data_IF_855672169116
#
_entry.id   IF_855672169116
#
_cell.length_a   1.000
_cell.length_b   1.000
_cell.length_c   1.000
_cell.angle_alpha   90.00
_cell.angle_beta   90.00
_cell.angle_gamma   90.00
#
_symmetry.space_group_name_H-M   'P 1'
#
loop_
_entity.id
_entity.type
_entity.pdbx_description
1 polymer ?
#
# COMPACT_ATOMS: atom_id res chain seq x y z
N UNK A 1 -6.38 1.14 28.57
CA UNK A 1 -5.36 0.40 29.41
C UNK A 1 -4.10 -0.01 28.60
N UNK A 2 -3.23 0.65 29.01
CA UNK A 2 -2.05 0.18 28.26
C UNK A 2 -1.26 -1.07 29.05
N UNK A 3 -0.95 -2.08 28.17
CA UNK A 3 -0.33 -3.56 28.45
C UNK A 3 1.14 -3.20 28.63
N UNK A 4 1.97 -3.81 29.53
CA UNK A 4 2.81 -3.87 30.25
C UNK A 4 3.33 -5.41 29.14
N UNK A 5 4.38 -4.99 28.08
CA UNK A 5 4.99 -6.09 27.39
C UNK A 5 6.34 -6.42 27.93
N UNK A 6 6.34 -7.43 28.23
CA UNK A 6 8.10 -7.63 28.98
C UNK A 6 8.70 -8.48 27.65
N UNK A 7 9.57 -7.84 27.08
CA UNK A 7 10.42 -8.45 26.60
C UNK A 7 12.00 -9.27 26.74
N UNK A 8 12.21 -10.89 27.36
CA UNK A 8 13.01 -11.66 28.08
C UNK A 8 14.23 -11.27 26.94
N UNK A 9 15.34 -10.79 26.89
CA UNK A 9 16.78 -11.08 26.18
C UNK A 9 17.06 -12.37 26.84
N UNK A 10 17.53 -13.41 26.71
CA UNK A 10 18.72 -14.82 26.72
C UNK A 10 19.18 -14.88 25.78
N UNK A 11 20.22 -14.32 26.66
CA UNK A 11 21.43 -15.03 25.40
C UNK A 11 22.35 -15.53 26.35
N UNK A 12 23.68 -15.92 25.43
CA UNK A 12 24.89 -16.65 26.16
C UNK A 12 25.93 -15.99 25.13
N UNK A 13 27.11 -15.31 26.23
CA UNK A 13 28.35 -14.72 25.96
C UNK A 13 29.25 -15.24 26.31
N UNK A 14 30.02 -15.94 24.78
CA UNK A 14 31.42 -16.37 24.77
C UNK A 14 32.24 -15.08 24.76
N UNK A 15 33.43 -14.83 25.53
CA UNK A 15 34.36 -13.45 25.49
C UNK A 15 35.98 -14.05 25.33
N UNK A 16 36.65 -13.90 24.32
CA UNK A 16 38.14 -14.20 24.43
C UNK A 16 38.62 -13.15 24.64
N UNK A 17 39.64 -12.27 25.91
CA UNK A 17 40.49 -11.26 26.14
C UNK A 17 41.75 -11.52 25.74
N UNK A 18 42.31 -11.14 25.13
CA UNK A 18 43.75 -11.09 25.23
C UNK A 18 44.61 -10.38 25.88
N UNK A 19 45.30 -10.69 26.70
CA UNK A 19 45.86 -9.56 27.80
C UNK A 19 47.38 -10.11 27.50
N UNK A 20 48.10 -9.23 28.11
CA UNK A 20 49.88 -8.96 27.78
C UNK A 20 50.00 -10.89 28.79
N UNK A 21 49.59 -11.18 29.80
CA UNK A 21 49.92 -12.74 30.30
C UNK A 21 49.29 -13.74 29.59
N UNK A 22 48.53 -13.54 28.84
CA UNK A 22 48.19 -14.45 28.19
C UNK A 22 46.50 -14.29 27.40
N UNK A 23 45.43 -15.27 26.92
CA UNK A 23 44.41 -15.54 26.38
C UNK A 23 43.41 -15.72 27.34
N UNK A 24 42.29 -14.66 28.31
CA UNK A 24 41.85 -15.10 28.99
C UNK A 24 40.31 -15.66 28.78
N UNK A 25 39.59 -17.18 28.36
CA UNK A 25 38.87 -17.38 27.79
C UNK A 25 37.43 -17.18 29.04
N UNK A 26 36.29 -16.64 28.46
CA UNK A 26 34.76 -16.23 29.41
C UNK A 26 33.91 -17.26 28.70
N UNK A 27 34.07 -18.03 28.94
CA UNK A 27 32.90 -19.20 28.44
C UNK A 27 31.40 -18.95 29.26
N UNK A 28 29.98 -19.48 28.47
CA UNK A 28 28.68 -19.36 28.96
C UNK A 28 28.55 -18.64 30.21
N UNK A 29 28.85 -16.72 29.57
CA UNK A 29 27.76 -15.86 30.37
C UNK A 29 27.38 -15.52 29.83
N UNK A 30 25.96 -15.90 31.01
CA UNK A 30 24.52 -16.48 30.51
C UNK A 30 23.96 -15.02 31.11
N UNK A 31 23.32 -13.80 30.30
CA UNK A 31 22.42 -12.96 30.57
C UNK A 31 21.23 -13.03 30.06
N UNK A 32 20.62 -12.21 31.16
CA UNK A 32 18.72 -12.41 31.35
C UNK A 32 18.58 -11.01 31.72
N UNK A 33 18.20 -10.22 30.17
CA UNK A 33 17.78 -8.64 30.83
C UNK A 33 16.14 -8.92 30.31
N UNK A 34 15.53 -8.90 31.55
CA UNK A 34 13.77 -8.38 31.32
C UNK A 34 13.81 -6.67 31.20
N UNK A 35 13.25 -6.10 30.40
CA UNK A 35 12.93 -5.15 29.78
C UNK A 35 11.13 -4.63 29.96
N UNK A 36 11.01 -3.67 30.82
CA UNK A 36 9.44 -3.66 30.67
C UNK A 36 9.52 -2.33 29.84
N UNK A 37 8.20 -2.89 28.99
CA UNK A 37 8.28 -1.90 27.87
C UNK A 37 6.89 -1.14 28.13
N UNK A 38 6.54 0.20 28.43
CA UNK A 38 5.27 0.90 27.99
C UNK A 38 4.72 1.05 27.16
N UNK A 39 3.82 0.61 26.68
CA UNK A 39 3.30 0.79 25.31
C UNK A 39 2.54 2.31 25.22
N UNK A 40 3.38 3.34 24.98
CA UNK A 40 2.55 4.79 24.61
C UNK A 40 1.31 4.84 23.83
N UNK A 41 1.40 4.05 23.32
CA UNK A 41 0.58 4.20 21.88
C UNK A 41 0.22 3.00 21.44
N UNK A 42 -0.94 2.66 20.59
CA UNK A 42 -0.83 1.32 19.60
C UNK A 42 -0.17 1.83 18.00
N UNK A 43 0.41 0.80 17.95
CA UNK A 43 1.42 1.03 16.91
C UNK A 43 0.89 1.23 15.38
N UNK A 44 0.58 1.89 15.08
CA UNK A 44 -0.06 1.87 13.49
C UNK A 44 0.85 2.86 12.31
N UNK A 45 0.66 2.88 11.32
CA UNK A 45 1.21 3.05 9.94
C UNK A 45 -0.10 4.45 9.41
N UNK A 46 0.49 5.36 9.23
CA UNK A 46 -0.61 6.46 8.88
C UNK A 46 0.05 7.12 7.28
N UNK A 47 -0.45 6.64 6.26
CA UNK A 47 0.20 6.92 5.00
C UNK A 47 -0.28 8.55 4.70
N UNK A 48 0.62 9.38 5.03
CA UNK A 48 0.23 10.91 4.58
C UNK A 48 -0.19 11.19 2.94
N UNK A 49 0.68 10.61 2.00
CA UNK A 49 0.31 10.56 0.56
C UNK A 49 0.98 9.11 -0.25
N UNK A 50 0.30 9.08 -1.40
CA UNK A 50 0.53 8.04 -2.18
C UNK A 50 0.65 8.25 -3.78
N UNK A 51 1.27 8.10 -4.35
CA UNK A 51 1.63 8.15 -6.03
C UNK A 51 1.77 7.05 -6.70
N UNK A 52 1.16 7.06 -7.69
CA UNK A 52 1.31 5.71 -8.62
C UNK A 52 2.94 6.29 -9.60
N UNK A 53 3.46 4.95 -9.38
CA UNK A 53 5.00 4.69 -9.95
C UNK A 53 5.05 4.38 -11.17
N UNK A 54 4.08 2.95 -10.82
CA UNK A 54 4.10 2.45 -12.12
C UNK A 54 2.72 1.31 -11.91
N UNK A 55 2.08 1.52 -13.21
CA UNK A 55 0.63 0.20 -13.69
C UNK A 55 1.26 -0.43 -14.64
N UNK A 56 0.89 -1.47 -14.41
CA UNK A 56 1.04 -2.74 -15.41
C UNK A 56 -0.74 -3.63 -15.05
N UNK A 57 -0.61 -4.53 -16.01
CA UNK A 57 -1.48 -5.48 -16.28
C UNK A 57 -1.30 -6.33 -15.10
N UNK A 58 -0.50 -6.42 -13.98
CA UNK A 58 -0.07 -7.67 -13.71
C UNK A 58 0.25 -6.99 -12.35
N UNK A 59 0.62 -5.40 -12.43
CA UNK A 59 1.11 -4.85 -10.83
C UNK A 59 0.86 -3.35 -10.71
N UNK A 60 0.67 -2.73 -9.68
CA UNK A 60 0.24 -1.60 -9.21
C UNK A 60 1.44 -1.06 -8.44
N UNK A 61 2.68 -0.39 -8.43
CA UNK A 61 3.17 0.43 -7.80
C UNK A 61 3.27 1.49 -6.90
N UNK A 62 2.91 1.89 -6.33
CA UNK A 62 2.82 3.16 -5.44
C UNK A 62 4.07 2.97 -4.54
N UNK A 63 4.41 4.62 -4.19
CA UNK A 63 5.55 5.15 -3.65
C UNK A 63 4.40 5.75 -2.50
N UNK A 64 4.86 6.08 -1.23
CA UNK A 64 4.14 6.44 -0.38
C UNK A 64 5.04 7.14 0.75
N UNK A 65 4.40 8.15 1.13
CA UNK A 65 5.33 8.88 2.59
C UNK A 65 4.36 8.48 3.56
N UNK A 66 4.63 7.77 4.15
CA UNK A 66 4.33 6.98 5.97
C UNK A 66 4.95 7.54 6.99
N UNK A 67 4.45 7.86 8.16
CA UNK A 67 4.46 8.03 9.24
C UNK A 67 4.53 6.71 10.00
N UNK A 68 5.59 6.07 10.78
CA UNK A 68 5.25 5.19 11.66
C UNK A 68 5.26 5.62 12.91
N UNK A 69 3.87 4.85 13.58
CA UNK A 69 4.15 5.34 15.40
C UNK A 69 4.79 4.23 15.84
N UNK A 70 6.02 4.62 16.48
CA UNK A 70 6.63 3.64 17.42
C UNK A 70 6.31 3.83 18.89
N UNK A 71 5.80 2.62 19.06
CA UNK A 71 5.38 2.47 20.76
C UNK A 71 6.30 2.83 21.72
N UNK A 72 7.88 2.09 21.10
CA UNK A 72 8.58 2.13 22.18
C UNK A 72 9.67 3.60 22.50
N UNK A 73 9.99 3.72 23.63
CA UNK A 73 11.05 5.07 23.63
C UNK A 73 12.33 4.58 23.08
N UNK A 74 12.13 3.42 22.12
CA UNK A 74 13.75 3.04 21.99
C UNK A 74 13.93 3.42 20.38
N UNK A 75 14.89 3.73 19.77
CA UNK A 75 15.14 3.85 17.88
C UNK A 75 15.52 2.28 17.47
N UNK A 76 14.93 1.76 16.91
CA UNK A 76 15.49 0.78 16.06
C UNK A 76 15.86 1.25 14.38
N UNK A 77 16.85 0.81 14.29
CA UNK A 77 18.01 0.92 13.18
C UNK A 77 18.26 -0.63 12.54
N UNK A 78 17.25 -1.09 11.41
CA UNK A 78 18.08 -2.23 10.92
C UNK A 78 18.91 -2.11 9.25
N UNK A 79 19.80 -1.92 9.39
CA UNK A 79 20.42 -1.04 7.79
C UNK A 79 20.35 -2.64 6.66
N UNK A 80 18.82 -2.45 6.89
CA UNK A 80 18.06 -3.46 5.70
C UNK A 80 17.28 -3.45 5.46
N UNK A 81 16.19 -3.81 4.80
CA UNK A 81 14.85 -3.67 4.03
C UNK A 81 13.94 -4.28 4.77
N UNK A 82 12.65 -3.83 4.93
CA UNK A 82 11.45 -4.49 6.01
C UNK A 82 10.59 -4.47 5.27
N UNK A 83 10.06 -5.72 4.76
CA UNK A 83 8.60 -6.10 4.17
C UNK A 83 7.31 -6.73 5.13
N UNK A 84 6.09 -5.76 4.38
CA UNK A 84 5.19 -6.21 5.29
C UNK A 84 3.86 -6.64 3.77
N UNK A 85 3.28 -7.66 4.54
CA UNK A 85 1.69 -8.22 3.72
C UNK A 85 0.90 -7.15 3.90
N UNK A 86 0.09 -7.00 3.48
CA UNK A 86 -1.02 -6.18 3.74
C UNK A 86 -1.84 -7.33 3.30
N UNK A 87 -3.18 -7.03 3.64
CA UNK A 87 -3.94 -7.95 4.42
C UNK A 87 -5.50 -7.18 4.33
N UNK A 88 -6.68 -7.10 3.49
CA UNK A 88 -7.88 -6.72 3.66
C UNK A 88 -8.76 -7.31 4.31
N UNK A 89 -9.98 -7.10 4.85
CA UNK A 89 -10.46 -7.30 6.19
C UNK A 89 -10.78 -8.52 6.50
N UNK A 90 -10.88 -9.66 5.03
CA UNK A 90 -11.02 -10.82 4.91
C UNK A 90 -9.88 -11.42 4.99
N UNK A 91 -8.47 -11.28 5.27
CA UNK A 91 -6.95 -11.49 5.75
C UNK A 91 -6.45 -11.92 4.03
N UNK A 92 -7.04 -11.41 3.14
CA UNK A 92 -6.62 -11.48 1.79
C UNK A 92 -5.48 -10.89 1.86
N UNK A 93 -3.97 -11.51 1.02
CA UNK A 93 -3.18 -10.46 0.82
C UNK A 93 -3.28 -9.96 -0.86
N UNK A 94 -3.40 -8.46 -0.13
CA UNK A 94 -3.77 -7.37 -1.41
C UNK A 94 -2.43 -6.66 -2.06
N UNK A 95 -1.80 -6.56 -0.70
CA UNK A 95 -0.11 -5.67 -1.41
C UNK A 95 1.26 -6.18 -0.27
N UNK A 96 1.92 -5.67 -1.54
CA UNK A 96 3.25 -5.93 -0.49
C UNK A 96 3.70 -4.46 -0.23
N UNK A 97 4.16 -3.53 1.29
CA UNK A 97 4.88 -3.04 1.37
C UNK A 97 6.15 -3.35 1.79
N UNK A 98 7.47 -2.34 1.31
CA UNK A 98 8.47 -2.31 1.58
C UNK A 98 9.32 -1.40 1.98
N UNK A 99 9.81 -1.15 3.06
CA UNK A 99 10.48 0.04 3.94
C UNK A 99 12.21 -0.15 3.74
N UNK A 100 12.84 0.57 2.75
CA UNK A 100 14.27 0.46 2.45
C UNK A 100 15.20 0.84 3.64
N UNK A 101 16.18 0.48 4.32
CA UNK A 101 17.20 0.61 5.00
C UNK A 101 16.29 1.43 6.74
N UNK A 102 15.36 0.24 7.09
CA UNK A 102 14.65 0.61 7.77
C UNK A 102 14.90 0.99 9.35
N UNK A 103 14.35 2.19 9.46
CA UNK A 103 14.73 3.44 10.87
C UNK A 103 13.36 3.39 11.64
N UNK A 104 13.30 3.35 12.63
CA UNK A 104 12.48 3.52 13.70
C UNK A 104 13.15 4.52 14.73
N UNK A 105 12.49 5.96 14.78
CA UNK A 105 13.08 6.99 15.42
C UNK A 105 12.43 7.41 16.81
N UNK A 106 12.62 7.33 17.91
CA UNK A 106 12.27 7.81 19.22
C UNK A 106 11.13 8.66 19.08
N UNK A 107 11.25 9.63 17.96
CA UNK A 107 9.97 10.79 17.27
C UNK A 107 9.48 10.52 16.38
N UNK A 108 8.28 10.34 16.03
CA UNK A 108 7.65 10.50 14.89
C UNK A 108 8.09 11.03 13.43
N UNK A 109 8.20 10.15 12.58
CA UNK A 109 8.95 11.00 11.26
C UNK A 109 8.35 10.12 10.23
N UNK A 110 8.59 10.80 8.90
CA UNK A 110 8.24 10.42 8.11
C UNK A 110 8.80 9.67 7.31
N UNK A 111 8.47 8.58 6.68
CA UNK A 111 9.41 7.07 5.78
C UNK A 111 8.43 7.31 4.88
N UNK A 112 9.92 7.11 3.38
CA UNK A 112 9.38 6.35 2.51
C UNK A 112 9.19 4.73 2.41
N UNK A 113 7.80 4.73 1.66
CA UNK A 113 7.31 3.41 1.79
C UNK A 113 7.22 3.13 0.19
N UNK A 114 7.54 1.99 -0.35
CA UNK A 114 7.00 1.56 -1.56
C UNK A 114 6.07 0.29 -1.25
N UNK A 115 4.65 0.21 -1.85
CA UNK A 115 3.65 -0.52 -2.15
C UNK A 115 3.48 -1.13 -3.41
N UNK A 116 3.33 -2.37 -3.51
CA UNK A 116 2.87 -3.33 -4.24
C UNK A 116 1.75 -4.16 -4.87
N UNK A 117 1.02 -3.62 -5.29
CA UNK A 117 -0.23 -3.88 -5.64
C UNK A 117 -0.79 -5.30 -5.90
N UNK A 118 -1.30 -6.35 -5.51
CA UNK A 118 -1.36 -8.09 -6.03
C UNK A 118 -3.01 -7.81 -6.59
N UNK A 119 -2.99 -7.86 -8.07
CA UNK A 119 -4.51 -7.76 -8.87
C UNK A 119 -4.94 -9.18 -8.26
N UNK A 120 -4.85 -9.95 -8.01
CA UNK A 120 -4.95 -11.16 -7.85
C UNK A 120 -6.42 -12.03 -7.61
N UNK A 121 -6.62 -10.96 -6.48
CA UNK A 121 -7.88 -11.23 -5.86
C UNK A 121 -9.28 -10.27 -5.60
N UNK A 122 -10.20 -10.03 -5.37
CA UNK A 122 -11.31 -9.49 -5.42
C UNK A 122 -11.37 -8.39 -4.11
N UNK A 123 -10.68 -8.79 -3.20
CA UNK A 123 -10.64 -8.15 -2.21
C UNK A 123 -9.34 -6.85 -2.50
N UNK A 124 -8.39 -6.93 -3.40
CA UNK A 124 -7.60 -5.81 -3.76
C UNK A 124 -8.77 -5.20 -4.64
N UNK A 125 -9.83 -5.38 -5.70
CA UNK A 125 -10.52 -4.31 -5.95
C UNK A 125 -10.95 -3.00 -5.33
N UNK A 126 -12.02 -3.96 -4.42
CA UNK A 126 -12.30 -2.67 -3.09
C UNK A 126 -11.04 -1.79 -3.04
N UNK A 127 -9.54 -1.93 -2.62
CA UNK A 127 -8.81 -1.08 -2.19
C UNK A 127 -9.12 -0.09 -3.32
N UNK A 128 -8.32 -0.62 -4.53
CA UNK A 128 -8.49 0.32 -5.37
C UNK A 128 -9.31 1.12 -5.69
N UNK A 129 -10.61 0.35 -6.05
CA UNK A 129 -12.19 1.39 -6.07
C UNK A 129 -11.98 2.65 -4.97
N UNK A 130 -12.13 2.46 -3.64
CA UNK A 130 -11.69 3.06 -2.73
C UNK A 130 -10.29 4.16 -3.16
N UNK A 131 -9.50 3.73 -3.32
CA UNK A 131 -8.04 4.52 -3.70
C UNK A 131 -9.02 5.65 -5.12
N UNK A 132 -9.32 5.09 -6.11
CA UNK A 132 -9.57 6.06 -7.04
C UNK A 132 -11.02 6.63 -6.69
N UNK A 133 -12.22 6.21 -5.76
CA UNK A 133 -12.80 7.30 -5.61
C UNK A 133 -12.78 8.45 -4.47
N UNK A 134 -11.40 8.42 -3.83
CA UNK A 134 -11.03 9.51 -3.38
C UNK A 134 -11.90 8.97 -1.26
N UNK A 135 -11.59 7.54 -1.37
CA UNK A 135 -11.87 7.05 -0.08
C UNK A 135 -10.86 6.09 0.48
N UNK A 136 -10.43 6.27 2.07
CA UNK A 136 -9.94 5.52 2.62
C UNK A 136 -10.11 3.54 2.83
N UNK A 137 -8.70 3.60 3.15
CA UNK A 137 -8.74 2.00 2.73
C UNK A 137 -8.43 1.29 4.28
N UNK A 138 -8.59 0.77 5.20
CA UNK A 138 -7.97 0.31 6.24
C UNK A 138 -7.24 -0.95 6.13
N UNK A 139 -6.63 -1.44 6.24
CA UNK A 139 -5.39 -2.66 5.82
C UNK A 139 -4.86 -2.95 6.80
N UNK A 140 -4.53 -4.64 7.68
CA UNK A 140 -3.70 -5.22 8.15
C UNK A 140 -2.82 -5.58 7.31
N UNK A 141 -1.56 -5.24 8.55
CA UNK A 141 -0.29 -5.58 8.52
C UNK A 141 -0.07 -7.26 8.91
N UNK A 142 -0.08 -8.00 8.09
CA UNK A 142 0.43 -9.27 8.49
C UNK A 142 2.21 -9.48 8.38
N UNK A 143 2.86 -9.72 9.69
CA UNK A 143 4.33 -9.32 9.51
C UNK A 143 4.44 -11.66 9.60
N UNK A 144 5.75 -11.75 8.76
CA UNK A 144 6.37 -12.92 8.49
C UNK A 144 7.83 -13.32 8.49
N UNK A 145 7.93 -14.40 8.47
CA UNK A 145 9.36 -14.57 8.87
C UNK A 145 10.31 -14.47 7.54
N UNK A 146 9.82 -14.05 6.64
CA UNK A 146 10.40 -12.37 5.12
C UNK A 146 10.24 -11.21 5.96
N UNK A 147 9.64 -10.86 6.97
CA UNK A 147 9.55 -9.47 7.00
C UNK A 147 11.00 -8.78 7.99
N UNK A 148 11.73 -9.29 8.04
CA UNK A 148 13.35 -8.98 8.39
C UNK A 148 14.41 -10.14 8.21
N UNK A 149 15.47 -10.16 7.78
CA UNK A 149 16.40 -11.16 8.08
C UNK A 149 17.28 -10.74 9.25
N UNK A 150 16.89 -10.15 10.46
CA UNK A 150 17.48 -10.00 11.66
C UNK A 150 16.76 -10.84 12.79
N UNK A 151 16.73 -12.50 13.11
CA UNK A 151 16.25 -13.75 13.51
C UNK A 151 15.64 -13.08 14.76
N UNK A 152 15.98 -12.26 15.83
CA UNK A 152 15.64 -11.91 16.78
C UNK A 152 14.75 -11.07 16.97
N UNK A 153 14.31 -9.97 15.75
CA UNK A 153 12.86 -9.10 15.54
C UNK A 153 11.75 -9.41 14.52
N UNK A 154 11.96 -11.23 14.34
CA UNK A 154 11.18 -11.76 13.60
C UNK A 154 9.92 -12.08 14.44
N UNK A 155 10.26 -12.41 15.91
CA UNK A 155 9.82 -12.78 17.03
C UNK A 155 9.00 -11.16 17.74
N UNK A 156 9.79 -10.32 16.96
CA UNK A 156 8.92 -9.12 17.89
C UNK A 156 8.08 -8.74 16.48
N UNK A 157 8.14 -8.84 15.83
CA UNK A 157 7.31 -8.51 14.65
C UNK A 157 5.70 -9.36 14.70
N UNK A 158 6.13 -10.35 15.05
CA UNK A 158 5.13 -12.10 14.53
C UNK A 158 4.01 -11.27 15.51
N UNK A 159 3.86 -10.83 16.93
CA UNK A 159 3.26 -9.85 17.42
C UNK A 159 2.87 -9.08 17.37
N UNK A 160 2.95 -8.13 16.37
CA UNK A 160 2.76 -6.75 15.60
C UNK A 160 1.29 -6.74 15.25
N UNK A 161 0.34 -6.69 15.89
CA UNK A 161 -0.46 -6.07 15.06
C UNK A 161 -0.50 -4.84 14.75
N UNK A 162 -0.14 -4.41 13.41
CA UNK A 162 -0.49 -3.44 12.43
C UNK A 162 -1.75 -2.31 11.65
N UNK A 163 -2.37 -1.45 12.00
CA UNK A 163 -3.74 -1.19 10.92
C UNK A 163 -2.78 0.00 9.97
N UNK A 164 -3.06 0.16 8.84
CA UNK A 164 -2.38 1.04 7.61
C UNK A 164 -4.14 1.60 7.24
N UNK A 165 -3.85 2.89 7.26
CA UNK A 165 -4.53 3.67 6.50
C UNK A 165 -4.70 3.55 5.87
N UNK A 166 -4.82 3.54 4.09
CA UNK A 166 -4.45 3.91 3.10
C UNK A 166 -5.52 5.15 2.64
N UNK A 167 -4.69 6.32 2.17
CA UNK A 167 -5.88 7.62 1.28
C UNK A 167 -6.10 6.94 0.15
N UNK A 168 -7.26 7.75 -0.21
CA UNK A 168 -7.41 7.74 -1.78
C UNK A 168 -7.13 8.99 -2.31
N UNK A 169 -6.91 8.86 -3.89
CA UNK A 169 -6.24 9.81 -4.34
C UNK A 169 -6.76 11.49 -4.76
N UNK A 170 -6.15 12.36 -4.07
CA UNK A 170 -6.40 13.72 -4.49
C UNK A 170 -6.67 14.54 -6.00
N UNK A 171 -7.56 13.34 -6.54
CA UNK A 171 -7.61 13.56 -7.88
C UNK A 171 -8.56 13.19 -8.40
N UNK A 172 -9.58 14.16 -9.30
CA UNK A 172 -10.30 13.08 -9.94
C UNK A 172 -10.40 12.49 -11.31
N UNK A 173 -10.14 11.38 -11.49
CA UNK A 173 -9.60 10.49 -12.99
C UNK A 173 -10.86 10.80 -14.06
N UNK A 174 -12.19 11.18 -13.74
CA UNK A 174 -13.86 11.47 -14.41
C UNK A 174 -13.40 12.98 -14.24
N UNK A 175 -12.74 13.87 -15.16
CA UNK A 175 -13.28 15.53 -15.00
C UNK A 175 -14.52 15.83 -15.76
N UNK A 176 -15.35 15.35 -16.58
CA UNK A 176 -16.13 16.32 -17.57
C UNK A 176 -17.18 14.82 -18.54
N UNK A 177 -18.21 14.71 -18.17
CA UNK A 177 -18.88 13.96 -18.87
C UNK A 177 -19.74 14.96 -19.72
N UNK A 178 -19.93 14.81 -21.27
CA UNK A 178 -20.40 15.98 -22.25
C UNK A 178 -21.09 15.10 -23.03
N UNK A 179 -22.64 15.21 -22.38
CA UNK A 179 -23.70 14.69 -23.55
C UNK A 179 -24.28 15.47 -23.93
N UNK A 180 -24.02 15.26 -25.44
CA UNK A 180 -25.07 16.29 -26.35
C UNK A 180 -26.24 15.14 -26.97
N UNK A 181 -27.42 16.25 -26.68
CA UNK A 181 -28.85 15.31 -27.77
C UNK A 181 -29.05 15.25 -28.72
N UNK A 182 -27.93 16.45 -29.43
CA UNK A 182 -27.62 16.26 -31.14
C UNK A 182 -26.37 15.11 -31.58
N UNK A 183 -26.03 14.32 -31.14
CA UNK A 183 -25.59 13.12 -32.12
C UNK A 183 -24.16 12.96 -31.58
N UNK A 184 -23.64 13.44 -30.51
CA UNK A 184 -22.46 13.23 -30.25
C UNK A 184 -22.56 13.31 -28.70
N UNK A 185 -22.01 11.62 -28.42
CA UNK A 185 -21.57 11.75 -26.93
C UNK A 185 -20.38 11.72 -26.44
N UNK A 186 -19.68 12.14 -25.63
CA UNK A 186 -18.04 12.13 -25.54
C UNK A 186 -18.17 12.14 -23.79
N UNK A 187 -16.43 11.62 -23.35
CA UNK A 187 -16.25 12.05 -21.97
C UNK A 187 -14.69 12.19 -22.25
N UNK A 188 -14.34 12.83 -20.85
CA UNK A 188 -13.15 13.42 -21.14
C UNK A 188 -12.65 12.98 -19.98
N UNK A 189 -11.64 11.90 -20.21
CA UNK A 189 -10.76 11.19 -18.91
C UNK A 189 -9.88 12.09 -18.80
N UNK A 190 -8.85 12.54 -17.80
CA UNK A 190 -8.17 12.94 -17.07
C UNK A 190 -7.11 11.69 -16.34
N UNK A 191 -6.23 11.78 -16.70
CA UNK A 191 -5.07 10.91 -15.90
C UNK A 191 -4.19 11.47 -14.94
N UNK A 192 -4.52 11.25 -13.85
CA UNK A 192 -4.39 12.00 -12.37
C UNK A 192 -2.94 11.37 -12.09
N UNK A 193 -2.42 10.62 -12.26
CA UNK A 193 -1.23 9.63 -12.27
C UNK A 193 0.21 10.31 -12.89
N UNK A 194 1.31 9.92 -12.04
CA UNK A 194 2.78 10.77 -12.36
C UNK A 194 3.16 9.31 -13.58
N UNK A 195 1.68 8.65 -14.15
CA UNK A 195 2.63 7.97 -15.08
C UNK A 195 1.62 7.45 -16.11
N UNK A 196 2.18 6.07 -17.41
CA UNK A 196 0.93 6.29 -18.42
C UNK A 196 -0.13 5.71 -17.60
N UNK A 197 -1.18 5.59 -18.09
CA UNK A 197 -2.72 4.72 -18.03
C UNK A 197 -2.70 4.21 -19.42
N UNK A 198 -3.11 3.07 -19.38
CA UNK A 198 -3.68 2.20 -21.04
C UNK A 198 -4.74 1.49 -20.24
N UNK A 199 -5.69 2.00 -20.83
CA UNK A 199 -7.55 1.38 -21.10
C UNK A 199 -7.39 0.24 -21.91
N UNK A 200 -7.74 -0.67 -21.84
CA UNK A 200 -7.47 -1.75 -22.79
C UNK A 200 -9.39 -1.89 -23.36
N UNK A 201 -10.28 -1.75 -22.34
CA UNK A 201 -11.74 -1.74 -22.43
C UNK A 201 -12.51 -0.60 -21.60
N UNK A 202 -13.00 -0.30 -22.85
CA UNK A 202 -14.24 0.21 -21.48
C UNK A 202 -15.70 -0.05 -22.21
N UNK A 203 -16.38 0.03 -21.03
CA UNK A 203 -18.13 -0.19 -20.90
C UNK A 203 -18.49 0.70 -20.13
N UNK A 204 -19.08 1.65 -20.52
CA UNK A 204 -20.21 2.49 -20.11
C UNK A 204 -21.23 2.04 -20.26
N UNK A 205 -22.58 2.89 -19.25
CA UNK A 205 -24.20 2.72 -19.69
C UNK A 205 -24.75 4.28 -18.84
N UNK A 206 -25.15 4.80 -19.83
CA UNK A 206 -25.95 6.51 -19.90
C UNK A 206 -26.91 5.63 -19.45
N UNK A 207 -27.11 6.16 -18.15
CA UNK A 207 -29.10 5.77 -17.39
C UNK A 207 -29.20 7.56 -18.15
N UNK A 208 -30.67 7.65 -17.99
CA UNK A 208 -31.30 9.07 -17.37
C UNK A 208 -31.85 9.14 -16.01
N UNK A 209 -32.72 10.03 -15.81
CA UNK A 209 -33.22 10.28 -14.28
C UNK A 209 -34.37 9.43 -14.04
N UNK A 210 -34.65 8.30 -14.94
CA UNK A 210 -35.83 7.64 -14.89
C UNK A 210 -35.16 6.16 -14.57
N UNK A 211 -34.15 6.32 -14.31
CA UNK A 211 -33.25 4.80 -14.91
C UNK A 211 -32.89 4.16 -15.75
N UNK A 212 -33.61 4.95 -17.02
CA UNK A 212 -33.79 3.67 -17.80
C UNK A 212 -32.27 4.12 -18.82
N UNK A 213 -31.64 3.14 -19.45
CA UNK A 213 -30.41 3.12 -20.54
C UNK A 213 -30.72 3.53 -21.79
N UNK A 214 -29.63 4.87 -21.95
CA UNK A 214 -30.19 5.46 -23.30
C UNK A 214 -29.40 5.66 -24.09
N UNK A 215 -27.81 4.86 -23.39
CA UNK A 215 -26.89 4.84 -24.43
C UNK A 215 -26.06 3.83 -24.00
N UNK A 216 -25.42 2.90 -24.66
CA UNK A 216 -23.95 2.23 -24.02
C UNK A 216 -22.57 2.86 -24.54
N UNK A 217 -21.71 3.20 -24.18
CA UNK A 217 -20.33 3.29 -24.80
C UNK A 217 -19.36 1.71 -24.58
N UNK A 218 -19.13 1.08 -25.81
CA UNK A 218 -18.06 0.03 -25.71
C UNK A 218 -16.88 0.84 -26.94
N UNK A 219 -15.85 0.68 -26.32
CA UNK A 219 -14.79 0.69 -26.34
C UNK A 219 -14.46 -0.80 -26.32
N UNK A 220 -14.17 -1.65 -27.96
CA UNK A 220 -13.53 -2.56 -28.02
C UNK A 220 -12.33 -3.30 -27.34
N UNK A 221 -11.88 -3.96 -27.19
CA UNK A 221 -10.56 -4.19 -26.41
C UNK A 221 -9.48 -4.12 -27.65
N UNK A 222 -8.68 -3.00 -27.13
CA UNK A 222 -7.76 -2.93 -28.22
C UNK A 222 -5.94 -3.37 -27.91
N UNK A 223 -5.68 -4.39 -28.30
CA UNK A 223 -4.22 -4.41 -28.10
C UNK A 223 -3.12 -3.69 -27.71
N UNK A 224 -3.42 -2.55 -28.06
CA UNK A 224 -2.58 -1.70 -27.69
C UNK A 224 -2.95 -0.21 -26.86
N UNK A 225 -4.37 -0.35 -26.72
CA UNK A 225 -4.95 0.19 -25.56
C UNK A 225 -5.35 1.14 -26.46
N UNK A 226 -6.25 2.62 -24.98
CA UNK A 226 -6.30 4.06 -25.31
C UNK A 226 -4.97 4.64 -24.28
N UNK A 227 -4.10 4.71 -24.69
CA UNK A 227 -3.02 5.42 -23.78
C UNK A 227 -3.28 6.60 -23.28
N UNK A 228 -3.59 7.20 -21.96
CA UNK A 228 -3.65 8.93 -21.56
C UNK A 228 -1.83 9.30 -20.60
N UNK A 229 -1.24 10.05 -21.54
CA UNK A 229 0.04 10.43 -20.42
C UNK A 229 -0.40 11.28 -19.08
N UNK A 230 0.51 10.90 -18.37
CA UNK A 230 0.82 11.49 -17.08
C UNK A 230 0.02 12.78 -17.06
N UNK A 231 -0.80 13.55 -15.89
CA UNK A 231 -1.24 14.70 -16.22
C UNK A 231 -2.15 15.06 -17.16
N UNK A 232 -2.27 14.32 -18.43
CA UNK A 232 -2.71 14.61 -19.71
C UNK A 232 -4.58 13.65 -19.27
N UNK A 233 -5.31 14.90 -20.31
CA UNK A 233 -6.48 14.91 -20.55
C UNK A 233 -7.04 14.22 -22.40
N UNK A 234 -7.48 13.31 -22.11
CA UNK A 234 -8.58 12.60 -23.34
C UNK A 234 -9.64 12.91 -23.47
N UNK A 235 -10.34 13.14 -24.88
CA UNK A 235 -11.97 12.78 -25.19
C UNK A 235 -12.24 11.92 -25.63
N UNK A 236 -13.00 10.86 -25.04
CA UNK A 236 -13.20 9.74 -25.97
C UNK A 236 -14.42 9.84 -26.65
N UNK A 237 -14.48 9.64 -28.16
CA UNK A 237 -15.95 9.91 -28.45
C UNK A 237 -16.88 8.39 -27.88
N UNK A 238 -18.09 8.70 -27.92
CA UNK A 238 -18.96 7.69 -27.71
C UNK A 238 -19.74 7.46 -28.88
N UNK A 239 -20.18 6.22 -29.49
CA UNK A 239 -20.60 6.20 -31.11
C UNK A 239 -22.39 5.82 -30.73
N UNK A 240 -22.64 6.27 -30.83
CA UNK A 240 -24.55 6.27 -30.15
C UNK A 240 -25.23 5.18 -30.85
N UNK A 241 -25.37 4.19 -29.98
CA UNK A 241 -26.85 3.30 -30.65
C UNK A 241 -27.88 3.71 -31.15
N UNK A 242 -27.63 3.48 -32.39
CA UNK A 242 -29.46 4.18 -33.15
C UNK A 242 -30.04 2.79 -33.01
N UNK A 243 -30.74 3.13 -32.19
CA UNK A 243 -32.58 2.69 -31.68
C UNK A 243 -32.92 1.36 -32.41
N UNK A 244 -32.00 0.59 -32.74
CA UNK A 244 -32.93 -0.64 -33.26
C UNK A 244 -32.22 -1.87 -33.37
N UNK A 245 -30.18 -1.66 -32.23
CA UNK A 245 -29.31 -2.87 -32.19
C UNK A 245 -29.21 -2.64 -30.66
N UNK A 246 -29.59 -2.19 -29.71
CA UNK A 246 -29.32 -1.95 -28.49
C UNK A 246 -30.50 -3.79 -27.69
N UNK A 247 -30.24 -4.29 -27.67
CA UNK A 247 -30.27 -5.61 -26.56
C UNK A 247 -29.30 -5.85 -25.47
#
# INVERSE_FOLDING_TARGET
MAEDVVFTVKGELNLMAKTPVGDIKMEKIQFNFDKNFKYQTQPRILMKSMETVKATRDTIEFKGLATIINPLNVEIELRSNVEFDLLSDQNIKVANMTIENFKLKRKNEDMVVKLKYLPEYDSGHSVIQNYLNRRFSILSIKTNNQTTSVFLLQKFFEVLELKVLLPGIDALFLKEIEVSLNTKHSFTLHNPFKTKIYFFSLNSKVINIFNRQIATAIIEPRKDGIIIESGKTKKIQIDGCRKRNCK
#
